data_IF_391838458306
#
_entry.id   IF_391838458306
#
_cell.length_a   1.000
_cell.length_b   1.000
_cell.length_c   1.000
_cell.angle_alpha   90.00
_cell.angle_beta   90.00
_cell.angle_gamma   90.00
#
_symmetry.space_group_name_H-M   'P 1'
#
loop_
_entity.id
_entity.type
_entity.pdbx_description
1 polymer ?
#
# COMPACT_ATOMS: atom_id res chain seq x y z
N UNK A 1 42.42 43.43 -10.55
CA UNK A 1 40.87 43.19 -10.56
C UNK A 1 40.20 43.77 -11.49
N UNK A 2 39.73 42.97 -12.41
CA UNK A 2 38.74 43.23 -12.98
C UNK A 2 37.21 43.06 -12.53
N UNK A 3 36.50 43.89 -12.02
CA UNK A 3 35.30 43.84 -11.43
C UNK A 3 34.25 43.44 -12.93
N UNK A 4 33.76 42.43 -12.76
CA UNK A 4 32.84 41.84 -13.71
C UNK A 4 31.71 42.49 -13.14
N UNK A 5 31.12 42.98 -12.18
CA UNK A 5 29.89 43.21 -11.81
C UNK A 5 29.82 44.21 -10.77
N UNK A 6 29.02 44.77 -10.41
CA UNK A 6 28.69 46.12 -9.52
C UNK A 6 27.54 46.37 -9.30
N UNK A 7 27.20 46.63 -8.23
CA UNK A 7 26.20 46.57 -7.42
C UNK A 7 25.67 47.96 -6.81
N UNK A 8 25.32 48.85 -7.69
CA UNK A 8 24.45 49.91 -6.41
C UNK A 8 24.21 49.70 -5.07
N UNK A 9 24.96 50.74 -4.17
CA UNK A 9 24.21 50.43 -2.54
C UNK A 9 24.76 49.04 -2.23
N UNK A 10 25.19 47.88 -2.24
CA UNK A 10 26.32 47.02 -1.79
C UNK A 10 27.04 47.43 -0.64
N UNK A 11 27.02 48.91 0.14
CA UNK A 11 28.29 49.21 0.98
C UNK A 11 28.74 47.99 1.74
N UNK A 12 27.35 47.64 2.58
CA UNK A 12 27.89 46.93 3.31
C UNK A 12 28.49 45.16 3.03
N UNK A 13 28.61 44.40 0.72
CA UNK A 13 29.37 43.66 0.82
C UNK A 13 30.92 44.13 0.75
N UNK A 14 31.02 45.45 0.56
CA UNK A 14 32.35 46.72 -0.32
C UNK A 14 32.92 46.85 0.86
N UNK A 15 32.09 46.80 2.28
CA UNK A 15 33.09 46.70 3.46
C UNK A 15 33.56 45.90 3.74
N UNK A 16 32.70 44.49 3.77
CA UNK A 16 32.90 43.15 4.50
C UNK A 16 34.79 42.93 3.79
N UNK A 17 33.85 42.56 2.44
CA UNK A 17 35.06 42.12 1.28
C UNK A 17 36.25 42.56 0.65
N UNK A 18 36.21 44.39 1.49
CA UNK A 18 37.49 44.97 0.54
C UNK A 18 38.27 45.22 1.92
N UNK A 19 37.90 45.04 3.15
CA UNK A 19 38.50 45.29 4.61
C UNK A 19 39.98 43.98 4.46
N UNK A 20 40.82 45.02 4.74
CA UNK A 20 42.09 43.74 5.16
C UNK A 20 42.09 43.35 6.19
N UNK A 21 41.03 43.65 7.16
CA UNK A 21 41.13 42.48 8.40
C UNK A 21 40.70 41.33 8.48
N UNK A 22 40.10 40.75 7.45
CA UNK A 22 39.09 39.89 6.92
C UNK A 22 39.36 38.90 7.45
N UNK A 23 38.38 37.84 8.55
CA UNK A 23 39.71 36.67 8.61
C UNK A 23 39.27 35.52 7.51
N UNK A 24 38.74 35.50 6.57
CA UNK A 24 38.18 35.60 5.59
C UNK A 24 38.88 35.65 4.40
N UNK A 25 40.04 36.53 4.17
CA UNK A 25 40.97 37.10 2.74
C UNK A 25 41.44 35.33 2.65
N UNK A 26 41.55 35.00 1.84
CA UNK A 26 42.05 34.23 1.31
C UNK A 26 41.94 32.79 1.71
N UNK A 27 40.54 32.19 2.53
CA UNK A 27 40.02 30.95 2.14
C UNK A 27 39.45 30.97 0.46
N UNK A 28 40.23 29.38 -0.07
CA UNK A 28 39.81 29.18 -1.18
C UNK A 28 38.33 29.18 -1.25
N UNK A 29 37.44 29.55 -2.13
CA UNK A 29 35.90 29.18 -2.08
C UNK A 29 35.89 27.50 -2.35
N UNK A 30 35.22 26.56 -1.52
CA UNK A 30 35.09 25.39 -2.06
C UNK A 30 33.82 25.22 -2.88
N UNK A 31 34.01 25.48 -4.26
CA UNK A 31 33.08 25.07 -5.50
C UNK A 31 31.95 23.91 -5.48
N UNK A 32 32.39 22.97 -4.84
CA UNK A 32 32.01 21.54 -4.74
C UNK A 32 30.75 21.65 -4.05
N UNK A 33 30.63 22.82 -2.88
CA UNK A 33 28.73 22.92 -2.70
C UNK A 33 27.71 23.24 -3.16
N UNK A 34 28.58 24.35 -4.11
CA UNK A 34 27.78 25.15 -5.43
C UNK A 34 27.55 24.15 -6.45
N UNK A 35 28.56 22.92 -7.07
CA UNK A 35 28.44 22.68 -7.77
C UNK A 35 27.36 21.21 -7.64
N UNK A 36 27.37 20.87 -6.54
CA UNK A 36 25.99 19.95 -6.22
C UNK A 36 24.93 20.53 -6.51
N UNK A 37 24.92 21.96 -5.96
CA UNK A 37 23.45 22.48 -6.07
C UNK A 37 23.19 22.62 -7.50
N UNK A 38 23.92 23.35 -8.51
CA UNK A 38 23.84 23.01 -10.15
C UNK A 38 23.46 21.48 -10.71
N UNK A 39 24.34 21.02 -10.17
CA UNK A 39 24.28 19.08 -10.69
C UNK A 39 22.79 19.02 -10.45
N UNK A 40 21.96 19.23 -9.06
CA UNK A 40 21.13 18.85 -8.70
C UNK A 40 19.88 19.66 -9.60
N UNK A 41 20.34 21.18 -9.91
CA UNK A 41 19.14 21.43 -10.64
C UNK A 41 19.46 21.29 -11.92
N UNK A 42 19.84 20.81 -12.59
CA UNK A 42 20.14 19.99 -13.59
C UNK A 42 19.96 19.35 -13.98
N UNK A 43 19.89 18.27 -12.90
CA UNK A 43 19.08 16.91 -13.14
C UNK A 43 17.40 17.06 -12.82
N UNK A 44 17.59 18.10 -11.55
CA UNK A 44 15.82 18.29 -11.77
C UNK A 44 15.07 18.80 -13.12
N UNK A 45 15.94 19.82 -13.60
CA UNK A 45 14.96 20.35 -15.06
C UNK A 45 15.17 19.00 -15.62
N UNK A 46 16.36 17.86 -15.95
CA UNK A 46 16.52 17.32 -17.44
C UNK A 46 15.38 16.09 -16.74
N UNK A 47 15.04 15.87 -15.89
CA UNK A 47 14.37 14.36 -15.06
C UNK A 47 13.17 14.89 -14.66
N UNK A 48 13.03 16.12 -14.31
CA UNK A 48 12.06 16.42 -12.90
C UNK A 48 12.30 15.40 -11.44
N UNK A 49 11.38 15.61 -10.44
CA UNK A 49 10.84 15.23 -9.64
C UNK A 49 10.08 13.82 -9.81
N UNK A 50 11.17 12.63 -8.53
CA UNK A 50 10.14 11.49 -8.54
C UNK A 50 8.72 11.66 -8.07
N UNK A 51 7.79 11.08 -8.56
CA UNK A 51 6.25 11.37 -7.93
C UNK A 51 5.73 12.73 -8.19
N UNK A 52 6.24 13.89 -8.77
CA UNK A 52 5.20 14.87 -9.49
C UNK A 52 5.34 15.12 -10.70
N UNK A 53 4.32 14.89 -11.26
CA UNK A 53 2.85 15.27 -12.55
C UNK A 53 3.07 16.74 -12.54
N UNK A 54 3.28 17.43 -13.12
CA UNK A 54 3.02 18.86 -13.91
C UNK A 54 2.68 18.87 -15.02
N UNK A 55 1.42 19.94 -15.23
CA UNK A 55 1.48 20.75 -16.54
C UNK A 55 2.45 21.01 -17.40
N UNK A 56 3.83 21.27 -16.78
CA UNK A 56 5.24 22.14 -17.39
C UNK A 56 5.53 20.25 -18.10
N UNK A 57 5.15 19.61 -17.32
CA UNK A 57 6.11 17.93 -17.88
C UNK A 57 5.07 17.04 -17.11
N UNK A 58 4.51 16.43 -18.14
CA UNK A 58 4.23 14.97 -17.92
C UNK A 58 4.86 14.24 -19.04
N UNK A 59 5.71 13.59 -18.51
CA UNK A 59 6.59 12.38 -19.23
C UNK A 59 5.71 11.11 -20.08
N UNK A 60 5.87 10.69 -21.06
CA UNK A 60 5.52 9.62 -21.74
C UNK A 60 6.02 8.35 -20.72
N UNK A 61 5.16 7.34 -20.53
CA UNK A 61 5.28 6.09 -19.73
C UNK A 61 6.48 5.55 -20.25
N UNK A 62 7.18 5.09 -19.42
CA UNK A 62 8.26 4.71 -19.10
C UNK A 62 9.29 5.72 -18.96
N UNK A 63 9.76 7.45 -18.96
CA UNK A 63 10.77 7.99 -19.29
C UNK A 63 9.98 8.91 -17.88
N UNK A 64 9.65 9.12 -17.34
CA UNK A 64 8.95 9.16 -15.53
C UNK A 64 10.40 8.93 -15.00
N UNK A 65 10.64 9.69 -13.81
CA UNK A 65 11.73 9.76 -12.26
C UNK A 65 11.36 9.29 -11.66
N UNK A 66 10.32 7.80 -11.64
CA UNK A 66 9.93 7.09 -11.33
C UNK A 66 8.21 7.43 -11.04
N UNK A 67 7.23 6.64 -10.40
CA UNK A 67 5.86 6.76 -11.05
C UNK A 67 5.47 7.52 -9.77
N UNK A 68 5.59 7.05 -8.48
CA UNK A 68 5.31 7.78 -7.31
C UNK A 68 6.68 8.57 -6.22
N UNK A 69 6.54 9.13 -5.54
CA UNK A 69 7.60 10.17 -4.70
C UNK A 69 8.09 9.25 -3.60
N UNK A 70 7.25 7.82 -2.91
CA UNK A 70 8.06 7.47 -1.71
C UNK A 70 7.14 6.10 -1.30
N UNK A 71 7.50 5.12 -0.99
CA UNK A 71 7.24 3.79 -0.10
C UNK A 71 5.85 4.23 0.07
N UNK A 72 4.83 2.77 0.06
CA UNK A 72 3.21 2.92 0.25
C UNK A 72 3.29 1.49 0.31
N UNK A 73 2.18 1.00 0.90
CA UNK A 73 1.83 -0.16 1.30
C UNK A 73 0.26 -0.47 0.69
N UNK A 74 0.02 -1.60 0.47
CA UNK A 74 -1.26 -2.08 -0.36
C UNK A 74 -1.71 -3.62 -0.07
N UNK A 75 -2.76 -3.57 0.60
CA UNK A 75 -3.28 -4.69 1.05
C UNK A 75 -4.96 -5.15 0.52
N UNK A 76 -4.73 -6.34 0.23
CA UNK A 76 -5.78 -7.25 -0.32
C UNK A 76 -6.22 -8.42 0.50
N UNK A 77 -7.44 -8.52 1.05
CA UNK A 77 -7.95 -9.65 1.20
C UNK A 77 -7.83 -9.47 3.15
N UNK A 78 -7.16 -8.30 3.89
CA UNK A 78 -6.66 -8.31 4.89
C UNK A 78 -8.48 -7.88 5.75
N UNK A 79 -9.00 -7.38 5.21
CA UNK A 79 -10.64 -6.60 5.91
C UNK A 79 -11.66 -7.14 5.92
N UNK A 80 -11.40 -7.89 4.17
CA UNK A 80 -11.90 -9.65 4.28
C UNK A 80 -12.07 -10.32 5.64
N UNK A 81 -11.03 -10.75 5.84
CA UNK A 81 -10.29 -12.00 6.70
C UNK A 81 -10.22 -11.23 8.27
N UNK A 82 -10.21 -9.98 8.51
CA UNK A 82 -9.94 -9.37 9.86
C UNK A 82 -11.03 -7.87 9.89
N UNK A 83 -11.63 -8.66 11.36
CA UNK A 83 -12.11 -7.59 12.08
C UNK A 83 -11.22 -6.28 12.52
N UNK A 84 -11.56 -4.40 12.07
CA UNK A 84 -10.98 -3.86 12.30
C UNK A 84 -9.11 -3.79 12.26
N UNK A 85 -9.27 -4.34 10.62
CA UNK A 85 -7.78 -4.38 10.39
C UNK A 85 -6.80 -3.24 10.36
N UNK A 86 -7.37 -2.17 10.01
CA UNK A 86 -7.34 -0.89 9.46
C UNK A 86 -6.76 0.43 10.76
N UNK A 87 -7.66 0.02 11.71
CA UNK A 87 -7.34 0.82 12.96
C UNK A 87 -6.12 -0.01 13.29
N UNK A 88 -5.98 -1.62 13.48
CA UNK A 88 -4.79 -2.53 14.26
C UNK A 88 -3.59 -2.12 13.83
N UNK A 89 -3.77 -2.20 12.26
CA UNK A 89 -2.14 -1.67 11.91
C UNK A 89 -2.10 -0.29 11.93
N UNK A 90 -2.81 0.43 11.83
CA UNK A 90 -2.47 1.94 12.54
C UNK A 90 -1.77 2.12 13.22
N UNK A 91 -2.36 1.56 14.66
CA UNK A 91 -1.97 1.72 16.08
C UNK A 91 -0.59 0.54 15.77
N UNK A 92 -0.28 -0.30 15.09
CA UNK A 92 0.74 -1.09 15.39
C UNK A 92 2.11 -0.39 14.45
N UNK A 93 1.92 0.34 13.43
CA UNK A 93 3.18 1.09 12.68
C UNK A 93 2.92 2.27 12.59
N UNK A 94 1.90 2.79 13.20
CA UNK A 94 1.87 4.50 13.62
C UNK A 94 1.82 5.32 12.01
N UNK A 95 1.82 4.32 10.83
CA UNK A 95 1.28 4.80 9.66
C UNK A 95 0.16 5.12 9.32
N UNK A 96 -0.45 6.30 8.47
CA UNK A 96 -1.70 5.98 7.87
C UNK A 96 -2.32 5.12 7.25
N UNK A 97 -3.55 4.64 7.90
CA UNK A 97 -3.98 3.76 6.78
C UNK A 97 -5.26 3.86 6.55
N UNK A 98 -5.96 3.84 5.40
CA UNK A 98 -6.53 4.63 4.60
C UNK A 98 -7.62 3.01 4.27
N UNK A 99 -8.88 3.20 4.22
CA UNK A 99 -9.72 1.51 3.58
C UNK A 99 -9.68 1.95 2.15
N UNK A 100 -10.56 1.15 1.51
CA UNK A 100 -10.78 1.08 -0.14
C UNK A 100 -10.44 2.55 -0.79
N UNK A 101 -9.38 2.85 -1.58
CA UNK A 101 -9.07 3.92 -1.92
C UNK A 101 -9.53 3.80 -3.33
N UNK A 102 -9.97 3.10 -3.88
CA UNK A 102 -10.49 2.23 -5.38
C UNK A 102 -11.57 1.81 -5.06
N UNK A 103 -12.72 1.88 -3.98
CA UNK A 103 -13.79 1.41 -3.77
C UNK A 103 -14.74 2.46 -5.08
N UNK A 104 -15.93 1.60 -5.13
CA UNK A 104 -16.90 2.54 -7.09
C UNK A 104 -17.35 3.12 -6.45
N UNK A 105 -18.34 3.44 -5.27
CA UNK A 105 -18.53 4.12 -4.57
C UNK A 105 -18.07 5.43 -4.08
N UNK A 106 -16.70 5.60 -3.55
CA UNK A 106 -16.45 6.82 -2.72
C UNK A 106 -14.73 6.10 -2.67
N UNK A 107 -14.13 7.10 -2.70
CA UNK A 107 -12.71 6.96 -1.54
C UNK A 107 -12.63 7.07 -0.09
N UNK A 108 -12.18 5.83 0.47
CA UNK A 108 -12.43 5.79 1.93
C UNK A 108 -11.02 6.12 2.24
N UNK A 109 -10.93 7.43 2.57
CA UNK A 109 -9.47 7.68 3.12
C UNK A 109 -10.00 7.67 5.01
N UNK A 110 -8.93 7.89 5.87
CA UNK A 110 -8.29 7.56 6.80
C UNK A 110 -9.53 8.18 7.84
N UNK A 111 -10.59 7.38 8.75
CA UNK A 111 -11.30 7.69 9.31
C UNK A 111 -12.60 8.21 8.96
N UNK A 112 -12.68 7.67 7.37
CA UNK A 112 -14.02 7.96 6.64
C UNK A 112 -14.20 9.61 6.45
N UNK A 113 -13.07 10.34 6.00
CA UNK A 113 -13.02 11.81 5.83
C UNK A 113 -13.75 12.23 4.26
N UNK A 114 -13.50 12.96 3.67
CA UNK A 114 -14.37 13.46 2.77
C UNK A 114 -13.36 14.26 2.02
N UNK A 115 -12.17 14.70 2.76
CA UNK A 115 -11.02 15.36 1.95
C UNK A 115 -10.24 14.87 2.36
N UNK A 116 -8.78 15.20 1.94
CA UNK A 116 -7.80 15.00 2.57
C UNK A 116 -6.57 15.64 1.87
N UNK A 117 -4.96 15.72 2.57
CA UNK A 117 -4.22 16.40 2.03
C UNK A 117 -3.68 16.77 0.32
N UNK A 118 -3.76 18.03 0.19
CA UNK A 118 -3.89 18.35 -1.51
C UNK A 118 -4.78 18.58 -1.89
N UNK A 119 -6.14 19.30 -1.05
CA UNK A 119 -7.53 18.55 -1.76
C UNK A 119 -8.15 17.79 -2.46
N UNK A 120 -7.47 16.74 -2.01
CA UNK A 120 -8.66 15.00 -3.03
C UNK A 120 -9.80 15.20 -2.05
N UNK A 121 -9.95 14.77 -3.12
CA UNK A 121 -11.80 14.73 -2.42
C UNK A 121 -11.81 13.14 -2.69
N UNK A 122 -13.47 12.87 -1.89
CA UNK A 122 -14.07 11.10 -1.79
C UNK A 122 -14.57 10.62 -3.08
N UNK A 123 -14.42 11.72 -4.06
CA UNK A 123 -15.69 12.03 -5.17
C UNK A 123 -15.01 10.58 -6.00
N UNK A 124 -15.51 9.24 -6.35
CA UNK A 124 -14.89 8.49 -7.08
C UNK A 124 -14.71 8.40 -8.21
N UNK A 125 -15.34 9.26 -9.05
CA UNK A 125 -15.31 9.89 -10.30
C UNK A 125 -14.59 10.71 -11.05
N UNK A 126 -14.12 11.73 -9.51
CA UNK A 126 -12.95 12.24 -9.85
C UNK A 126 -11.17 11.52 -9.62
N UNK A 127 -11.53 10.72 -8.78
CA UNK A 127 -10.60 9.61 -8.71
C UNK A 127 -10.31 9.06 -10.47
N UNK A 128 -11.29 8.92 -10.76
CA UNK A 128 -11.28 7.87 -11.84
C UNK A 128 -11.01 8.32 -13.00
N UNK A 129 -11.32 9.60 -13.07
CA UNK A 129 -10.96 10.40 -14.00
C UNK A 129 -9.41 10.24 -14.75
N UNK A 130 -8.40 10.09 -13.30
CA UNK A 130 -7.12 10.35 -13.96
C UNK A 130 -6.60 9.42 -12.66
N UNK A 131 -6.96 7.60 -12.32
CA UNK A 131 -6.57 7.16 -11.11
C UNK A 131 -5.35 7.31 -10.93
N UNK A 132 -4.14 7.05 -11.82
CA UNK A 132 -2.95 7.02 -11.99
C UNK A 132 -2.01 8.67 -11.22
N UNK A 133 -3.03 9.16 -11.60
CA UNK A 133 -2.27 10.56 -10.74
C UNK A 133 -2.99 10.98 -9.29
N UNK A 134 -4.36 10.34 -9.10
CA UNK A 134 -4.38 10.43 -7.92
C UNK A 134 -3.78 9.75 -6.78
N UNK A 135 -3.21 8.63 -7.01
CA UNK A 135 -2.14 8.20 -6.69
C UNK A 135 -0.84 8.76 -6.32
N UNK A 136 -0.74 9.04 -7.27
CA UNK A 136 0.96 9.69 -7.33
C UNK A 136 0.28 11.55 -6.09
N UNK A 137 -0.84 11.49 -6.36
CA UNK A 137 -0.92 13.49 -5.77
C UNK A 137 -1.27 12.71 -4.26
N UNK A 138 -1.79 11.79 -3.73
CA UNK A 138 -1.89 11.22 -2.90
C UNK A 138 -0.28 11.13 -2.26
N UNK A 139 0.38 10.42 -2.76
CA UNK A 139 1.79 9.86 -2.25
C UNK A 139 2.78 11.27 -2.27
N UNK A 140 2.43 12.05 -3.07
CA UNK A 140 3.27 13.37 -3.15
C UNK A 140 2.89 14.30 -2.05
N UNK A 141 1.61 14.76 -1.54
CA UNK A 141 1.05 15.27 -0.77
C UNK A 141 1.68 15.27 0.80
N UNK A 142 1.58 13.87 1.01
CA UNK A 142 1.71 13.00 2.18
C UNK A 142 3.50 12.91 2.30
N UNK A 143 4.45 13.24 1.58
CA UNK A 143 6.19 13.23 1.45
C UNK A 143 6.69 13.11 3.16
N UNK A 144 6.95 12.24 3.65
CA UNK A 144 7.53 11.89 5.05
C UNK A 144 6.32 10.71 5.78
N UNK A 145 5.43 10.43 5.36
CA UNK A 145 4.53 9.41 6.22
C UNK A 145 4.39 8.25 5.11
N UNK A 146 4.67 7.23 5.36
CA UNK A 146 4.20 5.94 4.57
C UNK A 146 2.66 5.82 4.29
N UNK A 147 1.82 6.00 3.65
CA UNK A 147 0.66 6.01 3.55
C UNK A 147 -0.01 4.04 3.28
N UNK A 148 -1.30 3.56 3.86
CA UNK A 148 -0.96 2.53 3.66
C UNK A 148 -2.31 2.30 3.59
N UNK A 149 -3.14 1.44 2.42
CA UNK A 149 -4.37 1.12 2.01
C UNK A 149 -5.18 -0.20 1.14
N UNK A 150 -6.36 -0.23 1.23
CA UNK A 150 -7.01 -1.53 1.03
C UNK A 150 -6.89 -1.49 -0.67
N UNK A 151 -6.92 -2.58 -1.45
CA UNK A 151 -6.99 -2.46 -2.61
C UNK A 151 -7.78 -4.15 -2.90
N UNK A 152 -9.00 -4.46 -3.37
CA UNK A 152 -9.39 -5.85 -3.74
C UNK A 152 -10.22 -5.76 -5.49
N UNK A 153 -10.93 -6.93 -5.26
CA UNK A 153 -11.12 -7.33 -6.42
C UNK A 153 -12.93 -6.45 -6.49
N UNK A 154 -13.19 -5.94 -5.26
CA UNK A 154 -14.70 -5.10 -5.36
C UNK A 154 -13.97 -3.79 -5.75
N UNK A 155 -13.00 -3.73 -6.03
CA UNK A 155 -12.36 -1.92 -6.17
C UNK A 155 -12.30 -1.69 -7.94
N UNK A 156 -12.16 -0.53 -8.58
CA UNK A 156 -11.70 -0.29 -9.55
C UNK A 156 -10.22 -0.58 -9.95
N UNK A 157 -10.24 -1.33 -11.18
CA UNK A 157 -8.55 -2.18 -11.33
C UNK A 157 -8.16 -1.12 -11.99
N UNK A 158 -8.06 0.00 -12.15
CA UNK A 158 -7.34 0.96 -13.18
C UNK A 158 -5.87 1.26 -12.84
N UNK A 159 -5.83 0.65 -11.66
CA UNK A 159 -4.07 1.28 -11.44
C UNK A 159 -3.44 -0.04 -11.03
N UNK A 160 -4.30 -1.34 -11.43
CA UNK A 160 -3.50 -2.64 -10.90
C UNK A 160 -2.08 -2.66 -11.53
N UNK A 161 -1.53 -2.58 -12.78
CA UNK A 161 -0.49 -2.43 -13.75
C UNK A 161 0.29 -1.51 -12.69
N UNK A 162 -0.50 -0.09 -12.76
CA UNK A 162 0.37 0.58 -11.60
C UNK A 162 1.62 0.42 -10.73
N UNK A 163 0.24 0.13 -9.65
CA UNK A 163 1.00 -0.78 -8.56
C UNK A 163 1.96 -1.95 -8.96
N UNK A 164 1.68 -2.67 -9.85
CA UNK A 164 3.03 -3.77 -10.40
C UNK A 164 3.91 -2.89 -10.47
N UNK A 165 4.14 -2.04 -11.33
CA UNK A 165 5.59 -1.40 -11.89
C UNK A 165 5.91 -0.92 -11.39
N UNK A 166 5.28 -0.18 -9.86
CA UNK A 166 6.39 0.76 -9.33
C UNK A 166 6.77 0.31 -8.46
N UNK A 167 8.28 0.52 -8.04
CA UNK A 167 9.08 -0.26 -7.07
C UNK A 167 8.96 0.35 -5.80
N UNK A 168 8.65 1.26 -5.54
CA UNK A 168 7.46 2.03 -4.23
C UNK A 168 6.87 1.19 -3.86
N UNK A 169 5.63 0.55 -4.54
CA UNK A 169 4.83 -0.43 -3.75
C UNK A 169 5.22 -1.69 -3.14
N UNK A 170 5.00 -1.73 -2.14
CA UNK A 170 4.72 -3.20 -1.08
C UNK A 170 3.77 -3.44 -1.25
N UNK A 171 3.44 -4.89 -1.79
CA UNK A 171 1.84 -5.44 -1.89
C UNK A 171 1.66 -6.83 -1.47
N UNK A 172 0.84 -7.26 -0.61
CA UNK A 172 -0.02 -7.91 0.38
C UNK A 172 -0.79 -8.80 0.04
N UNK A 173 -1.11 -9.58 -0.29
CA UNK A 173 -2.65 -10.61 -1.25
C UNK A 173 -2.28 -11.41 -0.27
N UNK A 174 -3.55 -11.32 0.23
CA UNK A 174 -4.76 -13.07 0.84
C UNK A 174 -5.65 -13.50 -0.29
N UNK A 175 -5.22 -14.57 -1.39
CA UNK A 175 -5.74 -14.66 -2.72
C UNK A 175 -6.81 -15.35 -2.17
N UNK A 176 -7.94 -15.07 -2.56
CA UNK A 176 -9.08 -15.85 -2.63
C UNK A 176 -10.10 -15.00 -0.85
N UNK A 177 -9.62 -14.15 -0.66
CA UNK A 177 -10.40 -13.71 0.41
C UNK A 177 -11.30 -12.75 0.51
N UNK A 178 -11.94 -12.96 -1.32
CA UNK A 178 -13.13 -12.29 -1.20
C UNK A 178 -14.43 -13.62 -1.66
N UNK A 179 -14.41 -14.34 -0.75
CA UNK A 179 -15.29 -15.31 -0.88
C UNK A 179 -15.81 -14.73 0.99
N UNK A 180 -15.03 -14.55 1.20
CA UNK A 180 -15.63 -14.58 2.88
C UNK A 180 -16.51 -13.34 2.92
N UNK A 181 -16.79 -12.57 2.52
CA UNK A 181 -18.14 -11.61 2.36
C UNK A 181 -19.33 -12.08 1.68
N UNK A 182 -18.88 -12.95 0.77
CA UNK A 182 -20.04 -13.68 0.11
C UNK A 182 -20.63 -15.05 0.96
N UNK A 183 -19.81 -15.77 1.79
CA UNK A 183 -20.26 -16.83 2.69
C UNK A 183 -20.84 -15.83 3.80
N UNK A 184 -20.50 -14.90 4.44
CA UNK A 184 -21.44 -14.33 5.52
C UNK A 184 -22.45 -13.44 5.19
N UNK A 185 -22.46 -12.91 3.49
CA UNK A 185 -24.04 -12.42 2.45
C UNK A 185 -25.12 -13.58 3.20
N UNK A 186 -24.92 -14.57 3.41
CA UNK A 186 -26.11 -15.80 2.96
C UNK A 186 -27.22 -15.91 1.88
N UNK A 187 -26.39 -15.23 1.04
CA UNK A 187 -27.19 -14.97 -0.27
C UNK A 187 -27.75 -16.31 -0.81
N UNK A 188 -28.41 -16.40 -1.83
CA UNK A 188 -29.04 -16.94 -2.41
C UNK A 188 -28.08 -17.36 -3.42
N UNK A 189 -27.48 -18.59 -3.50
CA UNK A 189 -26.63 -19.17 -4.36
C UNK A 189 -26.27 -19.09 -5.87
N UNK A 190 -27.82 -18.76 -6.78
CA UNK A 190 -27.39 -18.58 -8.14
C UNK A 190 -26.95 -17.13 -8.09
N UNK A 191 -26.61 -16.23 -7.51
CA UNK A 191 -26.37 -14.99 -7.24
C UNK A 191 -24.85 -15.12 -6.48
N UNK A 192 -24.38 -15.38 -5.62
CA UNK A 192 -22.94 -15.88 -5.38
C UNK A 192 -22.30 -16.20 -6.56
N UNK A 193 -22.79 -17.47 -6.80
CA UNK A 193 -22.09 -18.21 -8.21
C UNK A 193 -21.54 -16.96 -9.20
N UNK A 194 -22.65 -16.19 -9.31
CA UNK A 194 -22.18 -15.06 -10.55
C UNK A 194 -21.20 -13.75 -10.03
N UNK A 195 -21.14 -13.34 -9.20
CA UNK A 195 -20.24 -12.81 -8.13
C UNK A 195 -18.79 -12.92 -7.75
N UNK A 196 -19.32 -14.02 -7.47
CA UNK A 196 -17.81 -15.21 -7.58
C UNK A 196 -17.16 -15.12 -8.42
N UNK A 197 -17.45 -15.49 -9.13
CA UNK A 197 -16.93 -15.79 -11.00
C UNK A 197 -16.50 -14.67 -10.89
N UNK A 198 -16.93 -13.36 -11.03
CA UNK A 198 -16.46 -11.83 -11.65
C UNK A 198 -15.56 -11.78 -10.76
N UNK A 199 -15.44 -11.76 -9.37
CA UNK A 199 -14.73 -11.27 -8.24
C UNK A 199 -13.50 -12.38 -8.58
N UNK A 200 -13.29 -13.65 -8.91
CA UNK A 200 -12.11 -14.44 -9.27
C UNK A 200 -11.50 -13.94 -10.30
N UNK A 201 -12.27 -13.90 -11.36
CA UNK A 201 -11.75 -13.54 -12.74
C UNK A 201 -11.04 -12.08 -12.55
N UNK A 202 -11.49 -10.84 -11.75
CA UNK A 202 -10.61 -9.72 -11.60
C UNK A 202 -9.62 -10.13 -10.69
N UNK A 203 -9.55 -10.61 -9.58
CA UNK A 203 -8.40 -11.06 -8.87
C UNK A 203 -7.27 -11.97 -9.38
N UNK A 204 -7.80 -13.04 -10.49
CA UNK A 204 -6.94 -13.29 -11.25
C UNK A 204 -6.04 -12.54 -12.06
N UNK A 205 -6.56 -12.06 -12.63
CA UNK A 205 -6.12 -10.66 -13.84
C UNK A 205 -5.06 -9.58 -13.14
N UNK A 206 -5.60 -9.80 -11.51
CA UNK A 206 -4.81 -8.84 -11.10
C UNK A 206 -3.75 -9.15 -10.47
N UNK A 207 -3.64 -10.72 -9.98
CA UNK A 207 -2.66 -11.41 -9.91
C UNK A 207 -1.30 -11.59 -10.85
N UNK A 208 -1.90 -12.10 -12.20
CA UNK A 208 -1.24 -11.97 -13.22
C UNK A 208 -0.40 -10.72 -13.58
N UNK A 209 -0.70 -9.50 -13.17
CA UNK A 209 0.07 -8.44 -13.17
C UNK A 209 0.93 -8.05 -11.93
N UNK A 210 0.41 -8.66 -11.00
CA UNK A 210 1.57 -8.79 -9.80
C UNK A 210 2.80 -9.80 -9.56
N UNK A 211 2.04 -10.86 -11.21
CA UNK A 211 3.35 -12.01 -11.03
C UNK A 211 3.80 -11.43 -12.23
N UNK A 212 3.71 -11.00 -12.99
CA UNK A 212 4.15 -10.90 -14.77
C UNK A 212 5.70 -10.61 -14.24
N UNK A 213 6.51 -10.52 -15.65
CA UNK A 213 7.77 -10.10 -15.47
C UNK A 213 8.16 -8.67 -15.40
N UNK A 214 7.09 -7.97 -15.55
CA UNK A 214 7.43 -6.63 -15.98
C UNK A 214 7.42 -5.81 -14.34
N UNK A 215 6.27 -6.71 -13.67
CA UNK A 215 6.67 -5.93 -11.94
C UNK A 215 7.85 -5.83 -11.65
N UNK A 216 7.65 -4.75 -10.88
CA UNK A 216 8.93 -4.34 -9.85
C UNK A 216 8.96 -3.80 -8.68
N UNK A 217 7.46 -3.65 -8.19
CA UNK A 217 7.09 -3.80 -6.42
C UNK A 217 7.64 -4.78 -6.13
N UNK A 218 7.73 -4.66 -4.42
CA UNK A 218 7.92 -5.73 -3.39
C UNK A 218 6.43 -6.58 -3.20
N UNK A 219 6.35 -7.53 -4.16
CA UNK A 219 5.11 -8.33 -3.75
C UNK A 219 5.18 -9.76 -2.89
N UNK A 220 4.10 -10.16 -1.75
CA UNK A 220 4.06 -10.90 -1.27
C UNK A 220 2.40 -11.10 -1.49
N UNK A 221 2.59 -12.61 -1.41
CA UNK A 221 1.23 -13.31 -2.12
C UNK A 221 1.36 -14.84 -1.24
N UNK A 222 -0.24 -14.97 -0.40
CA UNK A 222 -0.57 -16.34 0.42
C UNK A 222 -1.92 -16.28 -0.41
N UNK A 223 -2.10 -17.93 -0.50
CA UNK A 223 -3.49 -18.24 -0.34
C UNK A 223 -4.31 -18.25 0.65
N UNK A 224 -5.65 -17.60 0.76
CA UNK A 224 -6.21 -17.90 1.98
C UNK A 224 -5.93 -19.22 2.48
N UNK A 225 -5.46 -20.40 2.24
CA UNK A 225 -5.91 -21.43 3.29
C UNK A 225 -3.66 -21.39 4.03
N UNK A 226 -2.78 -21.42 2.82
CA UNK A 226 -2.30 -21.00 3.72
C UNK A 226 -1.70 -19.79 4.76
N UNK A 227 -2.53 -18.67 4.37
CA UNK A 227 -2.61 -17.84 5.58
C UNK A 227 -2.93 -18.16 6.74
N UNK A 228 -3.72 -18.93 6.71
CA UNK A 228 -5.08 -19.08 8.06
C UNK A 228 -3.91 -20.18 8.55
N UNK A 229 -2.91 -21.02 8.07
CA UNK A 229 -2.32 -22.08 8.81
C UNK A 229 -1.23 -21.25 9.87
N UNK A 230 -0.72 -20.22 9.15
CA UNK A 230 0.15 -19.30 9.95
C UNK A 230 0.13 -17.51 10.19
N UNK A 231 -0.88 -16.98 10.33
CA UNK A 231 -1.93 -16.04 10.41
C UNK A 231 -0.45 -15.09 11.18
N UNK A 232 -0.23 -15.43 12.70
CA UNK A 232 0.90 -14.67 13.04
C UNK A 232 2.51 -14.57 12.42
N UNK A 233 2.67 -15.16 11.80
CA UNK A 233 3.87 -15.49 10.88
C UNK A 233 4.17 -14.43 9.70
N UNK A 234 2.56 -14.85 8.85
CA UNK A 234 2.62 -13.97 7.71
C UNK A 234 2.58 -12.21 8.39
N UNK A 235 1.33 -11.88 9.33
CA UNK A 235 1.38 -10.64 9.91
C UNK A 235 2.71 -10.25 10.13
N UNK A 236 3.33 -10.88 10.82
CA UNK A 236 4.91 -10.42 11.48
C UNK A 236 6.00 -10.09 10.39
N UNK A 237 5.34 -10.73 9.16
CA UNK A 237 6.41 -10.38 7.91
C UNK A 237 6.25 -8.99 7.28
N UNK A 238 4.77 -9.29 6.85
CA UNK A 238 4.32 -7.82 6.28
C UNK A 238 4.55 -6.59 7.38
N UNK A 239 4.61 -6.53 8.80
CA UNK A 239 5.11 -5.70 9.22
C UNK A 239 6.57 -5.22 9.57
N UNK A 240 7.37 -6.52 9.38
CA UNK A 240 8.91 -6.50 9.26
C UNK A 240 9.43 -5.61 7.49
N UNK A 241 8.45 -6.15 6.55
CA UNK A 241 8.99 -5.46 5.29
C UNK A 241 8.25 -4.04 5.92
N UNK A 242 7.03 -3.20 6.20
CA UNK A 242 6.81 -2.28 6.49
C UNK A 242 8.31 -1.68 7.38
N UNK A 243 9.24 -2.19 7.53
CA UNK A 243 10.36 -1.25 8.11
C UNK A 243 9.71 -0.54 10.04
N UNK A 244 8.52 -1.19 10.11
CA UNK A 244 8.25 -0.52 11.58
C UNK A 244 9.54 -1.14 12.56
N UNK A 245 10.43 0.35 12.39
CA UNK A 245 11.82 0.16 13.19
C UNK A 245 11.57 -0.21 14.75
N UNK A 246 10.42 -0.53 15.53
CA UNK A 246 9.96 -0.84 16.98
C UNK A 246 9.25 -1.87 17.22
N UNK A 247 8.55 -2.74 15.89
CA UNK A 247 7.67 -3.50 16.70
C UNK A 247 8.71 -4.59 17.47
N UNK A 248 8.12 -4.79 18.57
CA UNK A 248 8.25 -6.09 19.66
C UNK A 248 6.93 -6.46 18.70
N UNK A 249 7.76 -7.84 18.80
CA UNK A 249 7.19 -9.19 17.81
C UNK A 249 5.22 -9.48 18.41
N UNK A 250 4.33 -9.21 17.44
CA UNK A 250 2.94 -9.09 17.33
C UNK A 250 2.84 -9.61 18.28
N UNK A 251 2.23 -9.42 19.76
CA UNK A 251 1.27 -9.60 20.44
C UNK A 251 0.40 -9.74 20.69
N UNK A 252 -0.53 -9.17 19.94
CA UNK A 252 -2.25 -8.92 19.64
C UNK A 252 -2.26 -8.73 18.31
N UNK A 253 -2.94 -10.27 17.93
CA UNK A 253 -3.42 -10.19 16.73
C UNK A 253 -4.83 -9.85 16.68
N UNK A 254 -5.52 -9.26 15.54
CA UNK A 254 -6.55 -8.59 15.02
C UNK A 254 -7.22 -9.32 15.04
N UNK A 255 -8.74 -9.88 15.63
CA UNK A 255 -9.93 -10.16 15.54
C UNK A 255 -9.94 -11.39 14.04
N UNK A 256 -9.90 -12.50 13.91
CA UNK A 256 -10.29 -13.16 12.76
C UNK A 256 -11.89 -13.44 12.62
N UNK A 257 -12.28 -13.02 11.46
CA UNK A 257 -13.77 -13.61 11.17
C UNK A 257 -14.45 -15.48 11.51
N UNK A 258 -15.13 -15.74 11.56
CA UNK A 258 -15.47 -16.98 12.01
C UNK A 258 -15.33 -17.49 10.65
N UNK A 259 -14.68 -18.86 10.46
CA UNK A 259 -14.81 -20.04 9.14
C UNK A 259 -15.00 -20.66 8.94
N UNK A 260 -16.03 -20.98 10.50
CA UNK A 260 -16.99 -22.10 10.44
C UNK A 260 -18.22 -22.81 9.43
N UNK A 261 -17.66 -23.83 8.71
CA UNK A 261 -18.40 -23.98 7.68
C UNK A 261 -18.11 -23.71 6.48
N UNK A 262 -16.84 -22.35 6.54
CA UNK A 262 -16.65 -22.09 5.28
C UNK A 262 -15.60 -23.20 3.68
N UNK A 263 -15.18 -23.94 4.41
CA UNK A 263 -15.39 -25.60 3.08
C UNK A 263 -16.05 -26.01 2.96
N UNK A 264 -17.44 -26.24 3.61
CA UNK A 264 -18.55 -26.42 2.89
C UNK A 264 -19.27 -25.59 1.91
N UNK A 265 -18.89 -24.44 2.29
CA UNK A 265 -19.53 -23.37 0.97
C UNK A 265 -18.92 -23.33 -0.53
N UNK A 266 -17.63 -23.28 0.24
CA UNK A 266 -16.83 -23.83 -1.12
C UNK A 266 -17.01 -25.02 -1.86
N UNK A 267 -17.23 -25.96 -1.29
CA UNK A 267 -17.83 -27.24 -1.77
C UNK A 267 -18.80 -26.83 -2.24
N UNK A 268 -19.95 -26.19 -1.81
CA UNK A 268 -21.41 -26.02 -2.73
C UNK A 268 -21.20 -25.09 -3.78
N UNK A 269 -20.29 -24.32 -3.83
CA UNK A 269 -19.93 -23.13 -4.84
C UNK A 269 -18.98 -24.11 -6.42
N UNK A 270 -18.50 -25.42 -5.65
CA UNK A 270 -17.57 -26.37 -6.60
C UNK A 270 -18.57 -26.85 -7.31
N UNK A 271 -19.84 -27.45 -6.38
CA UNK A 271 -21.14 -28.77 -7.11
C UNK A 271 -22.10 -27.50 -7.96
N UNK A 272 -22.01 -26.20 -7.79
CA UNK A 272 -22.94 -25.25 -8.56
C UNK A 272 -22.12 -24.69 -10.19
N UNK A 273 -20.76 -25.50 -9.98
CA UNK A 273 -19.84 -25.46 -11.45
C UNK A 273 -18.66 -24.17 -11.25
N UNK A 274 -18.72 -23.73 -10.11
CA UNK A 274 -18.05 -22.52 -10.32
C UNK A 274 -16.94 -23.40 -9.27
N UNK A 275 -16.02 -23.52 -10.05
CA UNK A 275 -14.39 -24.00 -9.61
C UNK A 275 -13.65 -22.48 -8.82
N UNK A 276 -13.78 -22.35 -7.23
CA UNK A 276 -12.98 -21.90 -6.43
C UNK A 276 -11.55 -22.05 -6.47
N UNK A 277 -10.07 -21.78 -6.98
CA UNK A 277 -9.23 -22.12 -7.21
C UNK A 277 -7.75 -21.06 -6.32
N UNK A 278 -8.17 -19.98 -6.17
CA UNK A 278 -7.08 -18.81 -5.64
C UNK A 278 -7.00 -19.30 -4.50
N UNK A 279 -8.15 -19.62 -3.67
CA UNK A 279 -8.52 -20.04 -2.11
C UNK A 279 -7.31 -20.44 -1.40
N UNK A 280 -6.54 -21.50 -2.22
CA UNK A 280 -5.65 -23.12 -1.75
C UNK A 280 -6.51 -24.01 -1.90
N UNK A 281 -5.72 -25.22 -1.05
CA UNK A 281 -6.77 -26.36 -0.44
C UNK A 281 -7.45 -26.40 1.02
N UNK A 282 -8.39 -25.62 0.91
CA UNK A 282 -9.46 -25.74 2.37
C UNK A 282 -10.13 -26.79 2.65
N UNK A 283 -9.88 -27.78 3.90
CA UNK A 283 -10.15 -28.37 4.12
C UNK A 283 -11.77 -28.60 4.41
N UNK A 284 -12.58 -29.48 3.97
CA UNK A 284 -14.14 -29.70 4.01
C UNK A 284 -14.32 -29.90 5.25
N UNK A 285 -13.68 -30.57 6.13
CA UNK A 285 -14.46 -31.30 7.60
C UNK A 285 -13.82 -29.62 8.51
N UNK A 286 -14.87 -29.67 9.33
CA UNK A 286 -14.86 -28.74 10.27
C UNK A 286 -14.08 -28.77 10.89
N UNK A 287 -12.57 -27.91 10.50
CA UNK A 287 -11.55 -27.35 11.98
C UNK A 287 -12.20 -27.52 13.35
N UNK A 288 -12.96 -28.51 13.85
CA UNK A 288 -13.16 -28.05 15.83
C UNK A 288 -12.41 -27.13 16.00
N UNK A 289 -13.17 -26.07 16.38
CA UNK A 289 -12.32 -24.77 17.34
C UNK A 289 -11.74 -25.57 18.62
N UNK A 290 -10.21 -25.96 18.53
CA UNK A 290 -9.81 -26.41 19.50
C UNK A 290 -10.63 -26.84 21.00
N UNK A 291 -11.40 -28.07 21.35
CA UNK A 291 -12.18 -28.12 22.27
C UNK A 291 -11.00 -28.79 23.28
N UNK A 292 -11.15 -27.59 24.11
CA UNK A 292 -9.89 -27.76 25.08
C UNK A 292 -10.44 -29.08 25.82
N UNK A 293 -9.27 -29.74 25.96
CA UNK A 293 -9.20 -31.34 26.55
C UNK A 293 -9.54 -31.47 27.68
N UNK A 294 -11.15 -31.75 27.94
CA UNK A 294 -11.86 -31.66 29.45
C UNK A 294 -10.95 -32.33 30.35
N UNK A 295 -10.40 -31.33 31.21
CA UNK A 295 -9.56 -31.69 32.69
C UNK A 295 -9.77 -32.68 33.34
N UNK A 296 -9.00 -34.27 32.94
CA UNK A 296 -9.60 -35.39 33.81
C UNK A 296 -9.74 -34.86 35.30
N UNK A 297 -10.66 -35.41 36.31
CA UNK A 297 -10.83 -35.36 37.42
C UNK A 297 -9.53 -36.14 38.16
N UNK A 298 -8.87 -36.28 39.33
CA UNK A 298 -7.68 -37.35 39.57
C UNK A 298 -8.89 -38.12 40.57
N UNK A 299 -8.91 -38.95 39.98
CA UNK A 299 -9.49 -40.11 40.96
C UNK A 299 -9.21 -40.18 42.19
N UNK A 300 -9.41 -40.01 43.77
CA UNK A 300 -9.57 -40.35 44.31
C UNK A 300 -9.28 -41.70 44.83
N UNK A 301 -8.44 -42.68 45.19
CA UNK A 301 -8.11 -44.00 45.69
C UNK A 301 -8.37 -43.67 47.11
N UNK A 302 -9.12 -44.55 47.94
CA UNK A 302 -9.15 -44.52 49.01
C UNK A 302 -8.38 -45.73 50.22
#
# INVERSE_FOLDING_TARGET
FVARKIWPDANRLYDNFLNEENPLKGAEPNPGKIDRIFSKAVERRTRGRAGLFMQSRLPRPGHENGFTSSPYSVFEGFTELFEDFEPWLARMTGTRVHGHLYAKDRVEFEGRQTTFSGALCDNAKLRDHHAQLFLVNLIWNTRGERQCFQFGPTDSQLVSWDLAKDPNAQISVISGAWAIPLFQSNRNFSDIRADAAELQRLESEHLNALRSSWAKARIRIWTLADFIETPMEALQTVLDEMGAKNLRRVTEAPKMVDLSGFGQFLQNLKNQGMHPYLMGDFPTDDVSVNERPTRRKPYLVR
#
